data_IF_747125595473
#
_entry.id   IF_747125595473
#
_cell.length_a   1.000
_cell.length_b   1.000
_cell.length_c   1.000
_cell.angle_alpha   90.00
_cell.angle_beta   90.00
_cell.angle_gamma   90.00
#
_symmetry.space_group_name_H-M   'P 1'
#
loop_
_entity.id
_entity.type
_entity.pdbx_description
1 polymer ?
#
# COMPACT_ATOMS: atom_id res chain seq x y z
N UNK A 1 -16.65 -21.14 -7.72
CA UNK A 1 -16.75 -19.86 -7.60
C UNK A 1 -16.65 -19.18 -6.61
N UNK A 2 -16.28 -17.69 -6.39
CA UNK A 2 -15.86 -17.29 -5.32
C UNK A 2 -17.04 -17.54 -4.41
N UNK A 3 -16.27 -17.12 -2.88
CA UNK A 3 -17.60 -16.97 -1.56
C UNK A 3 -16.92 -16.32 -1.08
N UNK A 4 -17.01 -15.12 -0.78
CA UNK A 4 -17.54 -13.65 -0.02
C UNK A 4 -17.30 -13.97 1.40
N UNK A 5 -17.29 -15.23 2.14
CA UNK A 5 -16.84 -15.44 3.55
C UNK A 5 -15.59 -16.17 3.59
N UNK A 6 -14.52 -16.57 2.27
CA UNK A 6 -13.69 -17.30 2.36
C UNK A 6 -12.68 -16.48 1.99
N UNK A 7 -11.65 -15.87 3.08
CA UNK A 7 -10.20 -14.82 2.84
C UNK A 7 -9.80 -15.05 1.28
N UNK A 8 -9.47 -14.00 0.49
CA UNK A 8 -8.65 -13.92 -0.69
C UNK A 8 -7.31 -14.03 -0.06
N UNK A 9 -6.22 -14.89 -1.41
CA UNK A 9 -4.59 -14.41 -1.31
C UNK A 9 -4.37 -13.58 -2.38
N UNK A 10 -3.76 -12.23 -2.20
CA UNK A 10 -3.52 -11.92 -3.08
C UNK A 10 -2.01 -12.20 -2.90
N UNK A 11 -1.63 -12.52 -4.06
CA UNK A 11 -0.28 -12.57 -4.65
C UNK A 11 0.07 -11.27 -5.39
N UNK A 12 1.12 -10.79 -5.23
CA UNK A 12 2.11 -9.25 -5.68
C UNK A 12 3.52 -9.98 -6.57
N UNK A 13 3.94 -9.37 -7.06
CA UNK A 13 5.53 -9.16 -7.81
C UNK A 13 5.49 -7.94 -8.64
N UNK A 14 7.27 -7.24 -8.20
CA UNK A 14 7.20 -6.61 -8.88
C UNK A 14 8.67 -6.41 -9.32
N UNK A 15 8.74 -6.22 -10.44
CA UNK A 15 9.91 -6.13 -11.51
C UNK A 15 10.54 -4.80 -12.06
N UNK A 16 11.61 -4.37 -12.37
CA UNK A 16 12.25 -3.59 -13.21
C UNK A 16 11.46 -3.47 -14.87
N UNK A 17 10.38 -4.38 -15.13
CA UNK A 17 9.76 -4.15 -16.39
C UNK A 17 8.01 -4.14 -15.86
N UNK A 18 8.17 -4.74 -15.15
CA UNK A 18 6.36 -4.46 -14.92
C UNK A 18 5.74 -4.82 -13.15
N UNK A 19 4.43 -5.23 -13.33
CA UNK A 19 3.64 -4.85 -11.94
C UNK A 19 3.13 -6.25 -12.35
N UNK A 20 3.03 -7.15 -11.06
CA UNK A 20 2.06 -8.20 -11.23
C UNK A 20 1.45 -8.82 -10.11
N UNK A 21 -0.18 -9.38 -10.26
CA UNK A 21 -0.56 -9.27 -9.04
C UNK A 21 -1.55 -10.54 -9.97
N UNK A 22 -1.71 -11.50 -8.68
CA UNK A 22 -2.87 -13.10 -8.61
C UNK A 22 -4.07 -13.08 -7.58
N UNK A 23 -5.52 -12.57 -7.70
CA UNK A 23 -5.87 -12.72 -6.46
C UNK A 23 -6.43 -14.41 -6.71
N UNK A 24 -6.45 -14.92 -5.50
CA UNK A 24 -6.44 -16.28 -5.79
C UNK A 24 -8.00 -16.22 -4.05
N UNK A 25 -8.22 -17.70 -4.02
CA UNK A 25 -8.99 -18.40 -3.26
C UNK A 25 -9.21 -19.86 -3.06
N UNK A 26 -9.08 -20.18 -1.54
CA UNK A 26 -8.99 -21.71 -1.06
C UNK A 26 -10.71 -22.29 -1.49
N UNK A 27 -11.06 -22.91 -2.22
CA UNK A 27 -12.07 -23.43 -2.15
C UNK A 27 -12.31 -25.45 -2.01
N UNK A 28 -13.22 -25.69 -1.29
CA UNK A 28 -13.61 -26.93 -1.25
C UNK A 28 -13.99 -27.71 -2.23
N UNK A 29 -13.33 -28.67 -3.08
CA UNK A 29 -13.58 -29.35 -4.12
C UNK A 29 -13.24 -30.62 -3.89
N UNK A 30 -14.32 -31.58 -3.77
CA UNK A 30 -14.00 -32.60 -3.60
C UNK A 30 -13.68 -33.34 -2.03
N UNK A 31 -14.22 -32.38 -1.31
CA UNK A 31 -14.35 -32.61 0.19
C UNK A 31 -12.45 -32.00 0.46
N UNK A 32 -11.80 -31.53 -0.32
CA UNK A 32 -10.75 -30.68 -0.01
C UNK A 32 -10.15 -29.21 -0.44
N UNK A 33 -9.53 -28.80 0.31
CA UNK A 33 -9.08 -27.74 0.41
C UNK A 33 -8.62 -27.27 -1.09
N UNK A 34 -8.50 -26.60 -1.99
CA UNK A 34 -8.16 -26.23 -3.46
C UNK A 34 -8.11 -24.74 -3.71
N UNK A 35 -6.55 -24.35 -3.71
CA UNK A 35 -6.32 -22.99 -4.10
C UNK A 35 -7.02 -22.93 -5.42
N UNK A 36 -7.66 -21.53 -5.99
CA UNK A 36 -7.59 -21.58 -7.12
C UNK A 36 -7.45 -19.73 -7.62
N UNK A 37 -7.13 -19.62 -8.71
CA UNK A 37 -7.15 -18.15 -9.33
C UNK A 37 -8.58 -17.66 -9.47
N UNK A 38 -8.94 -16.65 -9.25
CA UNK A 38 -10.11 -15.63 -9.55
C UNK A 38 -9.64 -14.48 -10.79
N UNK A 39 -8.67 -14.20 -10.26
CA UNK A 39 -8.19 -12.70 -11.17
C UNK A 39 -7.01 -12.74 -11.00
N UNK A 40 -6.03 -11.95 -12.65
CA UNK A 40 -4.92 -11.98 -12.97
C UNK A 40 -4.68 -10.74 -13.32
N UNK A 41 -4.25 -9.57 -13.32
CA UNK A 41 -3.77 -8.32 -13.17
C UNK A 41 -2.25 -8.35 -13.65
N UNK A 42 -1.87 -7.53 -14.71
CA UNK A 42 -0.80 -7.19 -14.57
C UNK A 42 -0.50 -5.64 -15.31
N UNK A 43 0.26 -4.73 -15.55
CA UNK A 43 0.63 -3.82 -16.00
C UNK A 43 1.95 -3.61 -15.94
N UNK A 44 2.82 -2.63 -17.57
CA UNK A 44 3.72 -1.77 -17.61
C UNK A 44 4.26 -0.69 -16.45
N UNK A 45 5.76 -0.87 -15.49
CA UNK A 45 6.28 -0.28 -14.74
C UNK A 45 6.12 1.35 -15.36
N UNK A 46 5.59 2.63 -15.00
CA UNK A 46 5.92 3.63 -15.52
C UNK A 46 7.66 4.07 -15.32
N UNK A 47 8.08 5.18 -16.29
CA UNK A 47 9.10 5.42 -16.66
C UNK A 47 9.78 6.52 -15.04
N UNK A 48 8.48 7.05 -14.35
CA UNK A 48 9.04 7.06 -12.75
C UNK A 48 8.92 6.40 -11.88
N UNK A 49 8.23 5.11 -11.94
CA UNK A 49 8.47 4.19 -10.85
C UNK A 49 9.43 3.29 -11.44
N UNK A 50 10.34 3.20 -12.30
CA UNK A 50 11.32 2.25 -12.49
C UNK A 50 12.50 3.10 -12.08
N UNK A 51 12.16 4.23 -11.62
CA UNK A 51 13.55 5.23 -10.56
C UNK A 51 13.35 4.56 -9.67
N UNK A 52 12.83 4.02 -9.13
CA UNK A 52 12.63 2.94 -7.72
C UNK A 52 13.53 1.78 -7.47
N UNK A 53 14.30 1.51 -6.63
CA UNK A 53 14.73 0.57 -5.97
C UNK A 53 14.06 -1.09 -5.96
N UNK A 54 14.15 -2.07 -6.39
CA UNK A 54 13.08 -3.44 -6.25
C UNK A 54 12.65 -3.57 -5.47
N UNK A 55 13.22 -3.58 -4.44
CA UNK A 55 12.41 -3.66 -2.99
C UNK A 55 11.37 -2.42 -2.74
N UNK A 56 11.55 -1.08 -3.42
CA UNK A 56 10.47 0.27 -3.23
C UNK A 56 9.38 -0.04 -4.03
N UNK A 57 9.91 -0.65 -5.39
CA UNK A 57 8.09 -0.76 -6.54
C UNK A 57 7.43 -1.73 -6.02
N UNK A 58 7.70 -2.50 -4.77
CA UNK A 58 6.73 -3.34 -4.66
C UNK A 58 5.62 -2.65 -3.60
N UNK A 59 5.90 -1.46 -2.91
CA UNK A 59 5.14 -1.20 -2.36
C UNK A 59 3.82 -0.42 -3.30
N UNK A 60 4.12 0.33 -4.41
CA UNK A 60 3.54 1.23 -5.40
C UNK A 60 2.53 -0.29 -5.91
N UNK A 61 3.33 -1.12 -6.23
CA UNK A 61 2.70 -2.74 -6.82
C UNK A 61 1.22 -2.81 -6.13
N UNK A 62 1.50 -3.25 -4.46
CA UNK A 62 0.79 -3.19 -3.89
C UNK A 62 -0.42 -2.01 -3.65
N UNK A 63 -0.35 -0.96 -4.10
CA UNK A 63 -1.14 -0.35 -3.97
C UNK A 63 -2.14 -0.05 -4.77
N UNK A 64 -1.40 -0.30 -6.04
CA UNK A 64 -1.90 -0.55 -7.61
C UNK A 64 -2.89 -1.83 -7.48
N UNK A 65 -2.13 -2.73 -7.11
CA UNK A 65 -3.46 -3.89 -6.90
C UNK A 65 -4.93 -4.08 -6.17
N UNK A 66 -4.49 -3.33 -5.09
CA UNK A 66 -5.35 -3.01 -3.49
C UNK A 66 -6.65 -1.90 -4.61
N UNK A 67 -6.47 -0.93 -5.54
CA UNK A 67 -7.13 0.09 -6.20
C UNK A 67 -7.33 -0.92 -7.17
N UNK A 68 -6.80 -1.55 -8.08
CA UNK A 68 -7.78 -2.53 -9.11
C UNK A 68 -8.69 -3.44 -9.06
N UNK A 69 -8.41 -4.47 -7.61
CA UNK A 69 -9.17 -5.20 -6.75
C UNK A 69 -10.11 -4.81 -5.73
N UNK A 70 -10.25 -3.38 -5.57
CA UNK A 70 -11.04 -2.65 -4.34
C UNK A 70 -12.51 -3.31 -4.40
N UNK A 71 -13.00 -3.80 -5.43
CA UNK A 71 -14.47 -4.79 -5.20
C UNK A 71 -14.10 -6.20 -4.61
N UNK A 72 -13.07 -6.68 -4.60
CA UNK A 72 -12.82 -7.65 -4.07
C UNK A 72 -12.29 -7.70 -2.34
N UNK A 73 -11.40 -6.80 -1.81
CA UNK A 73 -10.50 -6.95 -1.47
C UNK A 73 -11.45 -5.89 -0.33
N UNK A 74 -12.28 -5.05 -0.49
CA UNK A 74 -12.37 -4.12 0.56
C UNK A 74 -13.96 -4.45 1.61
N UNK A 75 -13.80 -4.22 2.78
CA UNK A 75 -14.46 -5.14 3.74
C UNK A 75 -14.21 -6.43 3.73
N UNK A 76 -13.40 -7.01 3.54
CA UNK A 76 -12.83 -8.38 3.60
C UNK A 76 -11.58 -8.63 3.56
N UNK A 77 -11.41 -10.03 4.48
CA UNK A 77 -10.36 -10.74 5.11
C UNK A 77 -9.10 -10.75 4.06
N UNK A 78 -8.45 -10.94 4.12
CA UNK A 78 -7.14 -11.23 2.88
C UNK A 78 -5.89 -11.31 3.20
N UNK A 79 -4.95 -12.74 2.31
CA UNK A 79 -3.66 -12.74 2.64
C UNK A 79 -3.02 -12.18 1.60
N UNK A 80 -1.99 -11.28 2.23
CA UNK A 80 -0.77 -10.16 1.05
C UNK A 80 -0.11 -11.27 1.26
N UNK A 81 0.46 -11.58 -0.23
CA UNK A 81 1.77 -12.41 -0.46
C UNK A 81 2.61 -11.94 -1.64
N UNK A 82 3.93 -11.69 -0.75
CA UNK A 82 4.87 -11.00 -1.42
C UNK A 82 6.31 -12.24 -0.83
N UNK A 83 7.34 -11.94 -1.56
CA UNK A 83 8.60 -12.36 -1.41
C UNK A 83 9.35 -11.74 -0.95
N UNK A 84 9.45 -10.36 -0.69
CA UNK A 84 9.57 -9.14 -0.31
C UNK A 84 9.71 -8.68 1.42
N UNK A 85 10.28 -9.09 2.31
CA UNK A 85 10.14 -8.57 3.76
C UNK A 85 10.45 -6.89 3.93
N UNK A 86 10.69 -6.26 2.81
CA UNK A 86 10.73 -4.90 2.71
C UNK A 86 9.07 -4.15 2.47
N UNK A 87 8.30 -5.24 1.92
CA UNK A 87 6.57 -4.79 2.16
C UNK A 87 6.21 -4.42 3.21
N UNK A 88 6.57 -5.28 4.34
CA UNK A 88 6.05 -5.62 5.94
C UNK A 88 7.64 -4.74 6.40
N UNK A 89 8.36 -4.20 6.27
CA UNK A 89 9.40 -2.93 6.99
C UNK A 89 8.69 -1.35 6.59
N UNK A 90 8.59 -1.65 5.21
CA UNK A 90 8.05 0.01 4.23
C UNK A 90 7.06 0.86 4.90
N UNK A 91 5.87 -0.58 5.72
CA UNK A 91 4.29 -0.26 6.23
C UNK A 91 5.51 0.39 7.65
N UNK A 92 6.02 0.10 8.63
CA UNK A 92 6.47 0.67 9.82
C UNK A 92 7.50 1.59 9.53
N UNK A 93 8.04 2.53 8.36
CA UNK A 93 8.96 3.31 8.40
C UNK A 93 8.31 4.76 9.33
N UNK A 94 9.73 5.09 9.72
CA UNK A 94 9.12 6.15 11.17
C UNK A 94 9.49 7.57 10.33
N UNK A 95 10.34 7.72 8.81
CA UNK A 95 10.68 9.19 8.41
C UNK A 95 10.26 8.19 6.72
N UNK A 96 8.87 8.60 6.45
CA UNK A 96 9.10 8.13 5.23
C UNK A 96 9.11 9.36 4.59
N UNK A 97 9.73 8.74 2.94
CA UNK A 97 9.07 10.07 1.62
C UNK A 97 8.17 10.63 1.55
N UNK A 98 7.93 11.18 0.78
CA UNK A 98 6.51 12.44 0.32
C UNK A 98 5.75 10.58 -0.41
N UNK A 99 6.19 9.89 -1.12
CA UNK A 99 5.57 8.79 -1.89
C UNK A 99 5.03 7.65 -1.21
N UNK A 100 6.17 7.58 -0.37
CA UNK A 100 5.95 6.35 0.81
C UNK A 100 5.09 6.24 1.84
N UNK A 101 4.67 7.40 2.16
CA UNK A 101 3.93 8.59 3.01
C UNK A 101 2.62 8.30 2.20
N UNK A 102 2.47 8.91 1.30
CA UNK A 102 0.98 8.37 0.22
C UNK A 102 0.59 6.83 0.33
N UNK A 103 1.48 6.02 0.22
CA UNK A 103 1.36 4.63 -0.38
C UNK A 103 0.89 3.86 1.39
N UNK A 104 1.54 4.39 2.56
CA UNK A 104 1.49 4.06 3.58
C UNK A 104 -0.28 4.13 4.30
N UNK A 105 -0.37 5.49 3.76
CA UNK A 105 -1.90 5.64 4.13
C UNK A 105 -3.14 4.62 3.61
N UNK A 106 -2.64 5.22 1.89
CA UNK A 106 -4.07 4.11 1.08
C UNK A 106 -3.73 2.61 1.42
N UNK A 107 -2.41 2.02 2.07
CA UNK A 107 -2.28 0.51 2.31
C UNK A 107 -2.67 0.67 4.03
N UNK A 108 -2.92 1.44 4.67
CA UNK A 108 -3.20 1.56 6.28
C UNK A 108 -5.13 1.11 6.23
N UNK A 109 -5.91 1.84 5.15
CA UNK A 109 -7.09 1.94 5.13
C UNK A 109 -7.58 -0.19 5.11
N UNK A 110 -6.27 -0.76 4.78
CA UNK A 110 -6.93 -2.16 4.29
C UNK A 110 -6.15 -3.04 5.43
N UNK A 111 -5.07 -2.42 6.97
CA UNK A 111 -4.48 -2.97 7.68
C UNK A 111 -5.52 -3.66 8.63
N UNK A 112 -6.40 -3.53 9.04
CA UNK A 112 -6.73 -4.62 9.97
C UNK A 112 -7.11 -5.72 9.39
N UNK A 113 -7.71 -5.37 7.97
CA UNK A 113 -8.23 -6.62 7.17
C UNK A 113 -7.23 -7.22 6.31
N UNK A 114 -5.76 -6.92 6.27
CA UNK A 114 -4.55 -7.71 5.22
C UNK A 114 -3.18 -8.07 6.22
N UNK A 115 -3.48 -9.69 6.22
CA UNK A 115 -2.42 -10.06 6.79
C UNK A 115 -0.96 -10.89 5.69
N UNK A 116 -0.02 -9.83 6.29
CA UNK A 116 0.88 -10.31 5.23
C UNK A 116 1.73 -11.43 5.36
N UNK A 117 2.09 -12.47 4.87
CA UNK A 117 2.22 -14.03 4.21
C UNK A 117 3.89 -13.26 3.61
N UNK A 118 4.90 -13.90 3.88
CA UNK A 118 6.42 -13.78 3.07
C UNK A 118 6.14 -15.14 2.43
N UNK A 119 6.57 -15.45 1.11
CA UNK A 119 6.41 -16.45 0.29
C UNK A 119 7.81 -16.62 -0.11
N UNK A 120 9.19 -17.19 -0.20
CA UNK A 120 10.13 -17.15 -1.09
C UNK A 120 9.45 -17.10 -2.65
N UNK A 121 10.60 -16.47 -3.53
CA UNK A 121 10.09 -16.20 -4.93
C UNK A 121 9.99 -17.14 -5.58
N UNK A 122 10.84 -18.02 -5.49
CA UNK A 122 10.70 -19.31 -6.10
C UNK A 122 9.48 -20.17 -6.03
N UNK A 123 8.23 -19.94 -4.75
CA UNK A 123 6.34 -20.48 -4.86
C UNK A 123 5.92 -19.56 -5.04
N UNK A 124 6.37 -18.10 -5.68
CA UNK A 124 5.45 -16.85 -6.22
C UNK A 124 5.66 -16.78 -7.33
N UNK A 125 5.46 -18.14 -8.23
CA UNK A 125 5.15 -18.19 -9.83
C UNK A 125 4.16 -17.61 -10.38
N UNK A 126 2.90 -17.19 -9.92
CA UNK A 126 1.86 -16.34 -10.30
C UNK A 126 1.69 -15.87 -10.75
N UNK A 127 2.59 -14.81 -9.59
CA UNK A 127 2.82 -12.88 -10.01
C UNK A 127 4.13 -12.94 -10.72
N UNK A 128 5.16 -13.59 -10.82
CA UNK A 128 6.33 -13.80 -11.20
C UNK A 128 6.17 -13.84 -12.93
N UNK A 129 5.35 -14.22 -13.63
CA UNK A 129 5.64 -14.38 -14.55
C UNK A 129 4.58 -13.06 -15.55
N UNK A 130 3.45 -12.50 -14.22
CA UNK A 130 2.82 -11.18 -14.64
C UNK A 130 3.64 -10.03 -14.98
N UNK A 131 4.69 -9.63 -13.65
CA UNK A 131 5.65 -8.51 -13.60
C UNK A 131 6.53 -8.92 -14.46
N UNK A 132 7.29 -9.58 -14.92
CA UNK A 132 8.26 -10.12 -15.78
C UNK A 132 7.80 -10.27 -17.57
N UNK A 133 6.31 -10.64 -17.62
CA UNK A 133 5.68 -10.53 -18.97
C UNK A 133 4.95 -9.50 -19.09
N UNK A 134 4.36 -8.38 -18.58
CA UNK A 134 3.67 -7.30 -18.45
C UNK A 134 2.64 -7.14 -19.27
N UNK A 135 1.73 -6.68 -19.36
CA UNK A 135 0.80 -6.19 -20.85
C UNK A 135 1.55 -4.67 -21.07
N UNK A 136 1.22 -4.18 -22.27
CA UNK A 136 1.34 -2.61 -22.64
C UNK A 136 -0.04 -2.39 -21.78
N UNK A 137 0.66 -0.82 -21.56
CA UNK A 137 -0.11 0.14 -20.28
C UNK A 137 -1.47 0.64 -22.14
N UNK A 138 -2.03 0.13 -22.24
CA UNK A 138 -2.32 0.83 -23.36
C UNK A 138 -4.61 1.28 -23.03
N UNK A 139 -5.31 2.06 -23.02
CA UNK A 139 -6.57 2.32 -22.66
C UNK A 139 -7.58 1.01 -22.81
N UNK A 140 -7.12 0.27 -23.67
CA UNK A 140 -7.97 -0.95 -23.57
C UNK A 140 -8.26 -1.49 -22.67
N UNK A 141 -6.86 -1.56 -21.73
CA UNK A 141 -6.46 -3.09 -20.30
C UNK A 141 -7.43 -2.44 -19.84
N UNK A 142 -8.14 -3.10 -18.82
CA UNK A 142 -8.58 -3.40 -17.67
C UNK A 142 -7.81 -2.49 -16.81
N UNK A 143 -6.37 -3.04 -16.62
CA UNK A 143 -5.81 -2.82 -15.96
C UNK A 143 -4.92 -1.25 -15.51
N UNK A 144 -5.07 -0.88 -17.17
CA UNK A 144 -4.46 0.73 -17.49
C UNK A 144 -4.99 1.73 -16.81
N UNK A 145 -3.91 2.84 -16.10
CA UNK A 145 -3.88 3.94 -15.75
C UNK A 145 -3.76 5.05 -16.30
N UNK A 146 -4.48 5.90 -16.60
CA UNK A 146 -4.00 7.37 -17.41
C UNK A 146 -2.77 7.64 -16.52
N UNK A 147 -1.79 7.91 -17.20
CA UNK A 147 -0.90 9.28 -16.68
C UNK A 147 -1.36 10.52 -16.54
N UNK A 148 -2.30 10.14 -15.39
CA UNK A 148 -2.44 11.60 -14.58
C UNK A 148 -0.93 12.37 -14.53
N UNK A 149 -0.76 13.66 -15.18
CA UNK A 149 0.23 14.65 -14.54
C UNK A 149 -0.29 15.39 -13.78
N UNK A 150 -0.51 14.67 -12.22
CA UNK A 150 -0.83 15.19 -11.24
C UNK A 150 0.91 16.53 -11.44
N UNK A 151 -0.03 17.92 -11.78
CA UNK A 151 0.59 18.77 -11.26
C UNK A 151 0.24 18.88 -9.70
N UNK A 152 1.28 18.87 -9.20
CA UNK A 152 0.80 18.83 -7.99
C UNK A 152 0.45 20.67 -7.34
N UNK A 153 -0.72 20.84 -7.71
CA UNK A 153 -1.94 22.00 -7.16
C UNK A 153 -1.48 21.72 -6.07
N UNK A 154 -0.78 22.15 -5.04
CA UNK A 154 -0.63 21.82 -3.54
C UNK A 154 -1.94 21.68 -2.95
N UNK A 155 -1.52 20.92 -2.03
CA UNK A 155 -2.50 20.89 -0.75
C UNK A 155 -2.59 22.69 -0.37
N UNK A 156 -4.03 23.12 -0.83
CA UNK A 156 -3.97 24.34 -0.78
C UNK A 156 -4.25 24.42 0.40
N UNK A 157 -3.98 24.98 1.57
CA UNK A 157 -3.15 25.07 2.95
C UNK A 157 -4.82 26.72 3.07
N UNK A 158 -4.83 26.98 2.01
CA UNK A 158 -5.30 28.32 1.85
C UNK A 158 -7.22 28.47 2.35
N UNK A 159 -7.37 27.09 2.52
CA UNK A 159 -8.92 26.76 2.85
C UNK A 159 -8.86 27.13 4.64
N UNK A 160 -7.85 26.48 5.14
CA UNK A 160 -7.51 26.90 6.46
C UNK A 160 -7.82 28.17 6.78
N UNK A 161 -9.11 28.76 6.87
CA UNK A 161 -9.54 29.88 7.22
C UNK A 161 -8.71 30.41 8.25
N UNK A 162 -8.85 31.99 8.79
CA UNK A 162 -7.53 32.45 9.79
C UNK A 162 -8.37 32.05 11.40
N UNK A 163 -9.36 31.36 11.13
CA UNK A 163 -10.14 31.39 12.59
C UNK A 163 -8.98 29.76 13.44
N UNK A 164 -8.67 29.24 12.58
CA UNK A 164 -7.81 28.05 12.74
C UNK A 164 -6.43 28.48 13.28
N UNK A 165 -5.94 29.39 12.50
CA UNK A 165 -4.59 29.87 13.27
C UNK A 165 -5.01 30.83 14.49
N UNK A 166 -5.89 31.20 14.31
CA UNK A 166 -6.58 32.20 15.67
C UNK A 166 -6.85 31.36 16.92
N UNK A 167 -7.51 30.04 16.50
CA UNK A 167 -7.80 29.05 18.15
C UNK A 167 -5.99 28.36 18.35
N UNK A 168 -5.38 28.37 17.24
CA UNK A 168 -4.33 27.44 17.94
C UNK A 168 -3.16 28.12 18.46
N UNK A 169 -3.30 29.54 17.98
CA UNK A 169 -2.48 31.04 18.58
C UNK A 169 -3.06 31.19 20.09
N UNK A 170 -4.29 30.88 20.22
CA UNK A 170 -5.06 30.99 21.39
C UNK A 170 -4.71 30.16 22.45
N UNK A 171 -4.59 28.61 22.06
CA UNK A 171 -4.21 27.65 22.59
C UNK A 171 -2.90 27.49 23.03
N UNK A 172 -1.81 28.45 22.93
CA UNK A 172 -0.50 28.74 23.16
C UNK A 172 -0.26 30.08 24.07
N UNK A 173 -1.57 30.62 24.21
CA UNK A 173 -1.71 31.25 25.27
C UNK A 173 -2.01 30.52 26.90
N UNK A 174 -3.51 30.26 26.67
CA UNK A 174 -3.94 29.12 27.58
C UNK A 174 -3.08 28.23 28.10
N UNK A 175 -1.80 28.01 27.45
CA UNK A 175 -0.98 26.74 28.32
C UNK A 175 0.11 27.21 28.52
N UNK A 176 0.19 28.60 28.99
CA UNK A 176 1.52 28.96 29.62
C UNK A 176 1.17 28.55 31.23
N UNK A 177 1.33 27.35 31.42
CA UNK A 177 1.01 27.13 33.36
C UNK A 177 2.85 27.10 33.33
N UNK A 178 3.72 27.38 34.07
CA UNK A 178 4.99 27.68 34.12
C UNK A 178 5.31 26.33 34.70
N UNK A 179 5.98 25.25 34.24
CA UNK A 179 6.83 24.27 34.68
C UNK A 179 8.05 25.15 35.63
N UNK A 180 7.94 25.26 37.09
CA UNK A 180 8.32 25.02 37.89
C UNK A 180 9.18 23.46 38.45
N UNK A 181 10.41 23.41 37.45
CA UNK A 181 11.54 22.22 37.87
C UNK A 181 11.80 22.90 39.77
N UNK A 182 11.90 21.70 40.85
CA UNK A 182 12.45 22.24 41.92
C UNK A 182 14.19 22.18 41.68
N UNK A 183 14.93 22.83 41.51
CA UNK A 183 16.07 22.87 41.23
C UNK A 183 17.00 21.91 42.22
N UNK A 184 17.24 20.79 41.99
CA UNK A 184 18.01 19.30 42.84
C UNK A 184 19.82 20.37 42.34
N UNK A 185 20.02 20.63 43.98
CA UNK A 185 21.47 21.54 43.94
C UNK A 185 22.20 20.13 44.01
N UNK A 186 23.35 19.77 42.92
CA UNK A 186 24.82 19.24 43.55
C UNK A 186 25.45 19.61 45.10
N UNK A 187 25.23 18.58 45.59
CA UNK A 187 26.91 18.04 46.38
C UNK A 187 27.72 19.27 47.44
N UNK A 188 27.65 19.02 48.86
CA UNK A 188 29.25 19.03 49.10
C UNK A 188 28.38 17.85 50.28
#
# INVERSE_FOLDING_TARGET
MKDWKLPFKLYIDACGEGLGAALHQTQIINYKPVEGPICFISRQIKTTEARHGESQIECPCLVWALERLYYYLDGTVFYLVTDCNAAKSSLNIKTPNRDMLRWQIAIQEYGVNMTIVHKYGNINKNADGLSRWALASTPEDPAWVPQEEHHIEGICVTDIGTEFFNQVKESYKMNKMPYHMPASNERL
#
